data_IF_502288801839
#
_entry.id   IF_502288801839
#
_cell.length_a   1.000
_cell.length_b   1.000
_cell.length_c   1.000
_cell.angle_alpha   90.00
_cell.angle_beta   90.00
_cell.angle_gamma   90.00
#
_symmetry.space_group_name_H-M   'P 1'
#
loop_
_entity.id
_entity.type
_entity.pdbx_description
1 polymer ?
#
# COMPACT_ATOMS: atom_id res chain seq x y z
N UNK A 1 -9.70 6.28 1.82
CA UNK A 1 -9.43 5.73 3.32
C UNK A 1 -8.52 6.41 4.34
N UNK A 2 -7.83 6.63 3.53
CA UNK A 2 -6.96 8.52 4.20
C UNK A 2 -7.65 9.08 4.91
N UNK A 3 -8.51 10.09 4.32
CA UNK A 3 -9.49 11.24 4.55
C UNK A 3 -10.65 10.54 5.84
N UNK A 4 -11.07 9.79 5.98
CA UNK A 4 -11.74 8.83 6.98
C UNK A 4 -11.11 8.33 7.56
N UNK A 5 -9.84 7.99 7.51
CA UNK A 5 -9.12 7.82 9.09
C UNK A 5 -8.55 9.39 9.52
N UNK A 6 -8.31 10.18 8.92
CA UNK A 6 -7.85 11.60 9.30
C UNK A 6 -8.93 12.31 9.97
N UNK A 7 -9.83 12.04 10.04
CA UNK A 7 -10.91 12.66 10.41
C UNK A 7 -11.53 11.87 12.08
N UNK A 8 -10.42 10.69 12.48
CA UNK A 8 -10.55 10.41 13.46
C UNK A 8 -9.61 10.85 14.57
N UNK A 9 -8.43 11.47 14.17
CA UNK A 9 -7.96 11.91 14.74
C UNK A 9 -7.62 13.39 15.47
N UNK A 10 -7.98 13.69 16.72
CA UNK A 10 -7.55 14.56 17.80
C UNK A 10 -6.70 15.69 16.86
N UNK A 11 -6.75 16.77 17.09
CA UNK A 11 -5.76 18.18 16.99
C UNK A 11 -4.14 17.43 17.32
N UNK A 12 -4.41 17.31 18.94
CA UNK A 12 -3.00 17.00 19.08
C UNK A 12 -2.27 15.46 18.79
N UNK A 13 -3.51 14.23 18.50
CA UNK A 13 -2.68 13.50 17.85
C UNK A 13 -2.20 13.52 16.61
N UNK A 14 -2.54 14.54 15.36
CA UNK A 14 -1.91 14.82 14.43
C UNK A 14 -0.75 15.62 14.78
N UNK A 15 -0.55 16.44 15.59
CA UNK A 15 0.75 17.08 16.03
C UNK A 15 1.66 15.99 16.61
N UNK A 16 1.23 14.86 17.02
CA UNK A 16 2.55 13.92 17.74
C UNK A 16 3.22 13.00 16.26
N UNK A 17 2.03 12.96 15.31
CA UNK A 17 2.38 11.56 14.21
C UNK A 17 3.53 12.31 13.35
N UNK A 18 4.69 10.97 13.89
CA UNK A 18 5.24 10.86 13.42
C UNK A 18 5.94 11.43 12.16
N UNK A 19 6.51 12.06 11.30
CA UNK A 19 7.10 12.24 9.77
C UNK A 19 7.66 11.26 9.70
N UNK A 20 6.43 10.54 8.18
CA UNK A 20 6.24 9.30 7.64
C UNK A 20 8.02 9.05 7.36
N UNK A 21 8.56 7.78 7.94
CA UNK A 21 9.79 7.32 7.15
C UNK A 21 9.68 6.66 5.84
N UNK A 22 10.81 6.94 5.19
CA UNK A 22 10.34 6.16 2.95
C UNK A 22 9.60 4.95 3.27
N UNK A 23 8.47 5.11 2.78
CA UNK A 23 7.62 4.17 2.22
C UNK A 23 8.55 2.43 1.95
N UNK A 24 8.17 1.91 2.17
CA UNK A 24 8.85 0.45 2.10
C UNK A 24 8.82 0.17 0.88
N UNK A 25 8.05 0.77 -0.07
CA UNK A 25 8.46 0.58 -1.19
C UNK A 25 10.14 1.91 -2.36
N UNK A 26 10.18 2.36 -1.30
CA UNK A 26 11.13 3.05 -1.93
C UNK A 26 12.42 3.15 -2.31
N UNK A 27 13.07 2.08 -1.99
CA UNK A 27 13.90 0.92 -2.78
C UNK A 27 13.57 0.90 -4.50
N UNK A 28 12.60 1.18 -4.46
CA UNK A 28 12.27 0.83 -5.96
C UNK A 28 13.10 1.70 -7.10
N UNK A 29 13.31 1.25 -8.24
CA UNK A 29 13.11 2.49 -9.05
C UNK A 29 12.57 2.94 -10.02
N UNK A 30 11.59 3.97 -9.69
CA UNK A 30 10.21 4.47 -9.74
C UNK A 30 10.34 6.17 -10.90
N UNK A 31 9.67 6.37 -11.57
CA UNK A 31 10.34 7.61 -12.08
C UNK A 31 9.57 7.98 -11.81
N UNK A 32 10.04 9.67 -11.48
CA UNK A 32 9.33 10.47 -10.78
C UNK A 32 9.09 12.06 -11.72
N UNK A 33 9.15 11.70 -12.82
CA UNK A 33 8.63 12.11 -13.98
C UNK A 33 8.33 11.90 -15.12
N UNK A 34 7.82 12.58 -15.87
CA UNK A 34 6.85 12.03 -17.10
C UNK A 34 8.38 11.92 -18.24
N UNK A 35 8.98 12.31 -17.68
CA UNK A 35 10.41 12.64 -18.72
C UNK A 35 11.07 11.47 -18.59
N UNK A 36 11.48 10.89 -17.50
CA UNK A 36 12.00 10.01 -16.80
C UNK A 36 11.59 8.31 -17.18
N UNK A 37 9.57 8.52 -17.16
CA UNK A 37 9.15 7.32 -17.48
C UNK A 37 9.15 7.28 -18.86
N UNK A 38 9.19 8.03 -19.80
CA UNK A 38 9.18 8.12 -21.26
C UNK A 38 10.60 7.47 -21.73
N UNK A 39 11.54 7.80 -20.69
CA UNK A 39 13.14 6.48 -20.91
C UNK A 39 12.81 5.15 -20.36
N UNK A 40 11.93 4.67 -19.67
CA UNK A 40 12.14 3.64 -19.39
C UNK A 40 11.35 2.31 -20.25
N UNK A 41 11.89 1.19 -20.63
CA UNK A 41 10.98 0.55 -21.41
C UNK A 41 9.70 0.19 -20.83
N UNK A 42 9.02 -0.64 -22.20
CA UNK A 42 7.16 -0.49 -21.94
C UNK A 42 7.10 -1.85 -20.76
N UNK A 43 8.39 -2.96 -21.37
CA UNK A 43 8.24 -3.82 -20.48
C UNK A 43 8.80 -3.72 -18.65
N UNK A 44 10.01 -2.78 -19.05
CA UNK A 44 10.25 -2.25 -16.86
C UNK A 44 9.21 -1.73 -16.77
N UNK A 45 8.50 -0.69 -17.34
CA UNK A 45 7.82 -0.39 -16.53
C UNK A 45 6.53 -1.08 -16.15
N UNK A 46 5.97 -2.15 -16.57
CA UNK A 46 5.19 -3.48 -16.33
C UNK A 46 5.60 -4.03 -15.49
N UNK A 47 6.77 -4.42 -15.32
CA UNK A 47 7.36 -5.02 -14.12
C UNK A 47 7.54 -4.21 -13.20
N UNK A 48 7.64 -3.15 -12.95
CA UNK A 48 8.01 -2.12 -11.88
C UNK A 48 6.27 -1.92 -11.34
N UNK A 49 5.35 -1.69 -11.99
CA UNK A 49 4.05 -2.24 -12.10
C UNK A 49 3.60 -3.45 -11.20
N UNK A 50 4.01 -4.41 -11.26
CA UNK A 50 3.57 -5.47 -11.24
C UNK A 50 4.27 -5.59 -9.76
N UNK A 51 5.49 -5.16 -9.89
CA UNK A 51 6.59 -5.10 -7.91
C UNK A 51 5.54 -4.61 -7.14
N UNK A 52 5.67 -3.12 -7.60
CA UNK A 52 4.35 -2.21 -6.59
C UNK A 52 3.29 -2.96 -6.14
N UNK A 53 3.18 -3.74 -7.13
CA UNK A 53 1.40 -4.36 -6.49
C UNK A 53 1.22 -6.08 -5.58
N UNK A 54 2.76 -5.99 -6.29
CA UNK A 54 2.64 -7.24 -5.61
C UNK A 54 3.42 -7.11 -4.00
N UNK A 55 4.31 -5.76 -3.68
CA UNK A 55 5.10 -4.93 -2.55
C UNK A 55 3.62 -5.15 -1.56
N UNK A 56 2.13 -4.54 -2.25
CA UNK A 56 1.52 -3.95 -1.16
C UNK A 56 0.03 -5.24 -0.90
N UNK A 57 0.38 -6.60 -1.10
CA UNK A 57 -0.26 -7.97 -0.38
C UNK A 57 0.04 -7.86 1.01
N UNK A 58 1.09 -8.04 1.72
CA UNK A 58 1.26 -8.21 2.75
C UNK A 58 0.53 -6.95 3.63
N UNK A 59 0.98 -5.87 3.38
CA UNK A 59 0.85 -4.37 4.01
C UNK A 59 -0.77 -4.25 3.93
N UNK A 60 -1.34 -4.93 3.00
CA UNK A 60 -3.15 -4.26 2.98
C UNK A 60 -3.67 -5.72 4.19
N UNK A 61 -2.68 -6.74 4.30
CA UNK A 61 -3.13 -8.21 5.20
C UNK A 61 -3.47 -7.21 6.38
N UNK A 62 -2.22 -6.84 7.00
CA UNK A 62 -2.02 -5.66 7.95
C UNK A 62 -3.43 -5.27 8.27
N UNK A 63 -3.78 -4.31 7.53
CA UNK A 63 -4.67 -3.22 7.23
C UNK A 63 -5.55 -3.99 7.87
N UNK A 64 -5.93 -4.89 6.77
CA UNK A 64 -7.40 -5.47 7.22
C UNK A 64 -7.68 -6.52 8.41
N UNK A 65 -6.65 -6.99 8.74
CA UNK A 65 -6.46 -7.41 10.22
C UNK A 65 -6.92 -6.83 11.04
N UNK A 66 -6.10 -5.51 11.30
CA UNK A 66 -6.20 -4.49 12.28
C UNK A 66 -7.13 -3.58 12.13
N UNK A 67 -7.84 -3.25 10.93
CA UNK A 67 -9.16 -2.60 11.34
C UNK A 67 -10.43 -2.76 12.07
N UNK A 68 -10.47 -4.36 12.12
CA UNK A 68 -11.32 -5.12 13.17
C UNK A 68 -10.95 -4.19 14.41
N UNK A 69 -10.07 -3.70 15.52
CA UNK A 69 -9.52 -3.32 15.94
C UNK A 69 -10.05 -1.83 16.37
N UNK A 70 -10.43 -1.36 15.11
CA UNK A 70 -10.80 0.34 15.69
C UNK A 70 -12.35 0.14 15.73
N UNK A 71 -12.99 1.18 16.86
CA UNK A 71 -14.40 1.66 16.74
C UNK A 71 -15.71 1.46 15.87
N UNK A 72 -16.53 1.28 16.28
CA UNK A 72 -17.47 1.64 15.83
C UNK A 72 -18.00 2.90 15.77
N UNK A 73 -18.43 3.58 14.51
CA UNK A 73 -18.77 3.30 13.15
C UNK A 73 -17.59 2.98 12.08
N UNK A 74 -16.10 3.67 12.75
CA UNK A 74 -15.41 3.67 11.80
C UNK A 74 -15.06 1.95 11.06
N UNK A 75 -14.90 1.14 12.12
CA UNK A 75 -14.40 -0.23 11.53
C UNK A 75 -15.27 -0.58 10.12
N UNK A 76 -16.56 -0.42 10.58
CA UNK A 76 -17.35 -0.66 9.54
C UNK A 76 -17.39 -0.73 7.68
N UNK A 77 -17.18 0.67 8.18
CA UNK A 77 -16.83 1.48 6.87
C UNK A 77 -15.17 1.41 6.19
N UNK A 78 -14.18 1.65 7.44
CA UNK A 78 -12.91 1.34 6.93
C UNK A 78 -12.56 -0.20 6.52
N UNK A 79 -13.03 -1.45 7.16
CA UNK A 79 -12.96 -2.60 6.74
C UNK A 79 -13.54 -2.81 4.96
N UNK A 80 -14.56 -2.02 4.84
CA UNK A 80 -15.47 -2.41 3.55
C UNK A 80 -14.36 -1.97 2.34
N UNK A 81 -13.54 -0.57 2.44
CA UNK A 81 -13.21 -0.42 1.88
C UNK A 81 -11.33 -0.72 1.75
N UNK A 82 -11.17 -1.44 2.44
CA UNK A 82 -9.66 -2.43 2.48
C UNK A 82 -10.41 -3.54 1.93
N UNK A 83 -11.54 -4.12 2.00
CA UNK A 83 -11.63 -5.32 1.28
C UNK A 83 -11.67 -5.08 -0.71
N UNK A 84 -12.69 -3.66 -0.90
CA UNK A 84 -12.78 -3.14 -2.11
C UNK A 84 -11.10 -3.26 -2.85
N UNK A 85 -10.22 -2.49 -1.96
CA UNK A 85 -9.31 -2.49 -2.05
C UNK A 85 -8.06 -3.52 -2.72
N UNK A 86 -7.98 -4.66 -1.72
CA UNK A 86 -7.77 -6.20 -2.10
C UNK A 86 -7.96 -6.60 -3.25
N UNK A 87 -9.60 -6.31 -3.15
CA UNK A 87 -10.29 -7.10 -4.82
C UNK A 87 -9.99 -6.43 -5.66
N UNK A 88 -9.94 -5.02 -5.72
CA UNK A 88 -9.22 -4.50 -6.76
C UNK A 88 -7.44 -4.41 -7.49
N UNK A 89 -7.14 -4.56 -6.38
CA UNK A 89 -5.26 -4.82 -5.99
C UNK A 89 -5.35 -6.46 -7.02
N UNK A 90 -6.44 -7.27 -6.64
CA UNK A 90 -5.98 -8.79 -7.20
C UNK A 90 -6.47 -8.61 -8.44
N UNK A 91 -7.52 -7.90 -8.88
CA UNK A 91 -7.48 -8.55 -10.14
C UNK A 91 -7.00 -7.36 -10.82
N UNK A 92 -6.57 -6.41 -10.82
CA UNK A 92 -5.66 -5.24 -11.44
C UNK A 92 -3.95 -6.13 -11.32
N UNK A 93 -4.14 -6.93 -10.38
CA UNK A 93 -2.92 -7.96 -10.60
C UNK A 93 -2.96 -8.95 -11.55
N UNK A 94 -4.22 -9.71 -11.51
CA UNK A 94 -4.24 -10.91 -12.86
C UNK A 94 -4.16 -10.25 -14.19
N UNK A 95 -4.94 -9.26 -14.34
CA UNK A 95 -4.54 -8.29 -15.51
C UNK A 95 -3.03 -8.03 -16.35
N UNK A 96 -2.66 -7.50 -14.81
CA UNK A 96 -0.89 -7.24 -15.32
C UNK A 96 -0.51 -8.28 -15.61
N UNK A 97 -0.50 -9.41 -14.94
CA UNK A 97 0.20 -10.47 -15.42
C UNK A 97 -0.23 -11.27 -16.49
N UNK A 98 -1.62 -11.28 -17.01
CA UNK A 98 -2.23 -11.90 -18.24
C UNK A 98 -1.01 -10.87 -19.09
N UNK A 99 -1.28 -9.26 -19.29
CA UNK A 99 -0.42 -8.62 -20.12
C UNK A 99 1.39 -8.87 -20.14
N UNK A 100 1.61 -9.26 -18.77
CA UNK A 100 3.15 -9.45 -18.73
C UNK A 100 3.76 -10.47 -19.82
N UNK A 101 2.87 -11.69 -19.93
CA UNK A 101 2.94 -12.49 -20.39
C UNK A 101 2.76 -12.37 -22.05
N UNK A 102 2.22 -11.41 -22.59
CA UNK A 102 2.09 -11.31 -23.86
C UNK A 102 3.49 -10.46 -24.24
N UNK A 103 4.48 -10.10 -23.54
CA UNK A 103 5.73 -8.96 -23.49
C UNK A 103 7.35 -9.96 -23.34
N UNK A 104 7.70 -9.30 -23.46
CA UNK A 104 9.20 -9.66 -23.48
C UNK A 104 9.49 -9.99 -21.86
N UNK A 105 10.36 -11.03 -21.83
CA UNK A 105 10.23 -11.28 -20.33
C UNK A 105 10.82 -10.71 -19.17
N UNK A 106 11.31 -9.49 -19.53
CA UNK A 106 11.83 -8.41 -18.85
C UNK A 106 10.53 -8.02 -18.00
N UNK A 107 8.94 -7.88 -18.97
CA UNK A 107 8.02 -7.66 -18.01
C UNK A 107 7.15 -8.50 -16.92
N UNK A 108 7.85 -9.93 -16.96
CA UNK A 108 7.28 -10.78 -15.78
C UNK A 108 8.35 -10.65 -14.68
N UNK A 109 9.49 -10.20 -14.93
CA UNK A 109 10.05 -10.24 -13.75
C UNK A 109 9.28 -9.14 -12.24
N UNK A 110 9.38 -9.75 -10.90
CA UNK A 110 9.25 -8.65 -9.84
C UNK A 110 10.21 -8.85 -8.60
N UNK A 111 10.30 -7.19 -8.51
CA UNK A 111 11.18 -7.48 -7.24
C UNK A 111 10.38 -7.79 -6.05
N UNK A 112 11.61 -8.14 -5.11
CA UNK A 112 10.89 -8.84 -4.34
C UNK A 112 11.46 -7.71 -2.93
N UNK A 113 9.95 -6.75 -2.32
CA UNK A 113 9.89 -6.00 -1.14
C UNK A 113 9.56 -6.49 -0.27
N UNK A 114 10.11 -7.23 0.31
CA UNK A 114 9.06 -7.77 1.98
C UNK A 114 8.88 -6.60 2.75
N UNK A 115 7.57 -6.94 3.27
CA UNK A 115 7.42 -5.53 4.28
C UNK A 115 7.80 -5.82 5.39
N UNK A 116 8.83 -4.97 6.38
CA UNK A 116 9.14 -5.00 7.64
C UNK A 116 8.48 -4.66 8.80
N UNK A 117 7.43 -3.83 8.19
CA UNK A 117 6.52 -2.88 8.89
C UNK A 117 6.34 -4.04 10.43
N UNK A 118 5.69 -4.88 10.41
CA UNK A 118 5.61 -6.43 10.89
C UNK A 118 3.82 -6.20 11.38
N UNK A 119 3.38 -6.91 12.21
CA UNK A 119 1.64 -7.38 12.20
C UNK A 119 1.35 -6.33 13.54
N UNK A 120 2.33 -6.32 14.80
CA UNK A 120 1.96 -5.00 15.50
C UNK A 120 1.60 -3.76 14.81
N UNK A 121 -0.17 -3.15 15.20
CA UNK A 121 -0.40 -2.13 14.73
C UNK A 121 -0.26 -1.35 16.35
N UNK A 122 0.06 -1.59 17.24
CA UNK A 122 0.23 -1.48 18.80
C UNK A 122 -1.00 -1.20 19.84
N UNK A 123 -0.98 -1.40 20.98
CA UNK A 123 -1.96 -1.75 21.99
C UNK A 123 -2.88 -0.36 22.29
N UNK A 124 -2.56 0.52 22.03
CA UNK A 124 -2.63 2.08 22.98
C UNK A 124 -3.59 2.36 21.33
N UNK A 125 -4.44 2.95 21.55
CA UNK A 125 -5.16 4.08 20.41
C UNK A 125 -4.42 5.22 19.81
N UNK A 126 -3.16 5.75 20.29
CA UNK A 126 -2.82 6.27 19.52
C UNK A 126 -1.84 5.99 18.21
N UNK A 127 -1.25 4.82 19.26
CA UNK A 127 -0.06 4.24 18.20
C UNK A 127 -0.76 3.26 17.26
N UNK A 128 -1.83 2.63 17.70
CA UNK A 128 -3.20 1.95 16.41
C UNK A 128 -3.25 3.42 15.10
N UNK A 129 -3.83 4.49 15.48
CA UNK A 129 -4.22 5.26 14.41
C UNK A 129 -2.92 6.08 13.50
N UNK A 130 -1.87 5.89 14.40
CA UNK A 130 -0.29 6.33 13.81
C UNK A 130 0.22 5.15 12.89
N UNK A 131 0.23 4.03 13.07
CA UNK A 131 0.99 2.79 12.79
C UNK A 131 -0.34 2.87 11.31
N UNK A 132 -1.88 2.87 11.03
CA UNK A 132 -3.05 2.73 10.63
C UNK A 132 -2.43 4.00 9.18
N UNK A 133 -1.84 4.90 9.62
CA UNK A 133 -1.72 6.39 8.69
C UNK A 133 -0.29 6.11 8.29
N UNK A 134 0.73 5.28 8.75
CA UNK A 134 2.09 5.00 7.85
C UNK A 134 1.50 4.47 6.90
N UNK A 135 0.46 3.18 6.96
CA UNK A 135 0.04 2.28 5.58
C UNK A 135 -0.82 3.20 4.80
N UNK A 136 -1.21 3.92 4.65
CA UNK A 136 -2.13 4.73 4.15
C UNK A 136 -1.77 6.27 3.82
#
# INVERSE_FOLDING_TARGET
>A
LTHELDSHFTPIGRMLMPRPSACHTSSLQTPSDKEQALQVSESDLLSLARSLLQAWVDPLGVLSSSANTLPHPAQSKIINKIHELQEHSRNLGDGLNILSGKMDPTAQTISSLPYRGGNDIGQDKISKLIKFQFLL
#
